data_IF_229138056116
#
_entry.id   IF_229138056116
#
_cell.length_a   1.000
_cell.length_b   1.000
_cell.length_c   1.000
_cell.angle_alpha   90.00
_cell.angle_beta   90.00
_cell.angle_gamma   90.00
#
_symmetry.space_group_name_H-M   'P 1'
#
loop_
_entity.id
_entity.type
_entity.pdbx_description
1 polymer ?
#
# COMPACT_ATOMS: atom_id res chain seq x y z
N UNK A 1 -1.21 14.63 -7.17
CA UNK A 1 -1.40 15.90 -7.62
C UNK A 1 0.19 16.19 -7.11
N UNK A 2 0.99 17.38 -7.34
CA UNK A 2 1.95 17.99 -7.48
C UNK A 2 2.09 19.15 -7.31
N UNK A 3 2.61 20.11 -6.17
CA UNK A 3 3.14 21.65 -6.16
C UNK A 3 3.86 21.69 -4.95
N UNK A 4 3.81 23.02 -4.83
CA UNK A 4 4.43 23.64 -3.65
C UNK A 4 3.45 23.88 -2.00
N UNK A 5 4.20 23.15 -1.17
CA UNK A 5 2.78 22.91 0.09
C UNK A 5 3.15 24.64 0.71
N UNK A 6 2.18 24.89 0.80
CA UNK A 6 1.59 26.24 1.04
C UNK A 6 1.16 26.41 2.62
N UNK A 7 0.03 25.51 2.99
CA UNK A 7 -0.53 25.37 4.11
C UNK A 7 -1.00 23.62 4.44
N UNK A 8 -0.79 23.26 5.77
CA UNK A 8 -1.61 22.11 6.27
C UNK A 8 -2.31 22.36 7.77
N UNK A 9 -3.45 22.33 7.70
CA UNK A 9 -4.19 22.66 9.03
C UNK A 9 -5.53 21.75 9.41
N UNK A 10 -6.03 21.66 10.18
CA UNK A 10 -7.24 21.29 10.45
C UNK A 10 -8.34 22.49 10.41
N UNK A 11 -9.51 22.38 9.49
CA UNK A 11 -10.00 23.49 9.67
C UNK A 11 -11.66 22.84 9.54
N UNK A 12 -12.97 23.46 9.95
CA UNK A 12 -14.20 23.29 9.33
C UNK A 12 -13.73 22.61 7.82
N UNK A 13 -14.95 21.58 7.27
CA UNK A 13 -14.36 21.27 5.95
C UNK A 13 -14.81 22.58 5.28
N UNK A 14 -14.32 22.28 4.02
CA UNK A 14 -14.48 23.81 2.67
C UNK A 14 -14.29 25.06 3.11
N UNK A 15 -14.10 25.33 4.74
CA UNK A 15 -14.34 26.67 5.65
C UNK A 15 -15.40 26.67 5.95
N UNK A 16 -16.57 26.22 5.87
CA UNK A 16 -17.79 26.20 6.09
C UNK A 16 -17.56 26.00 8.05
N UNK A 17 -18.49 27.40 8.48
CA UNK A 17 -18.36 27.13 9.82
C UNK A 17 -19.35 25.92 10.28
N UNK A 18 -20.52 25.33 9.94
CA UNK A 18 -21.91 24.56 10.45
C UNK A 18 -20.86 22.94 10.02
N UNK A 19 -19.86 22.75 9.39
CA UNK A 19 -19.07 21.54 8.70
C UNK A 19 -18.66 21.11 9.66
N UNK A 20 -17.99 19.34 9.81
CA UNK A 20 -17.68 19.08 10.90
C UNK A 20 -16.04 19.14 10.32
N UNK A 21 -14.84 19.53 11.26
CA UNK A 21 -13.61 19.71 11.11
C UNK A 21 -12.77 18.15 10.29
N UNK A 22 -12.35 18.74 9.60
CA UNK A 22 -11.48 17.87 8.16
C UNK A 22 -9.66 18.45 8.69
N UNK A 23 -8.98 17.88 7.97
CA UNK A 23 -7.78 18.11 7.93
C UNK A 23 -7.69 18.64 6.17
N UNK A 24 -6.86 19.61 5.73
CA UNK A 24 -6.36 20.10 4.39
C UNK A 24 -5.25 20.32 4.55
N UNK A 25 -4.51 19.92 3.23
CA UNK A 25 -3.26 20.67 2.88
C UNK A 25 -3.48 21.54 1.23
N UNK A 26 -2.92 22.67 1.43
CA UNK A 26 -3.17 23.66 0.25
C UNK A 26 -1.46 23.93 -0.52
N UNK A 27 -1.74 23.44 -1.39
CA UNK A 27 -0.70 23.30 -2.64
C UNK A 27 -0.79 24.41 -4.10
N UNK A 28 0.60 25.24 -3.75
CA UNK A 28 0.48 25.58 -5.52
C UNK A 28 0.75 24.97 -6.64
N UNK A 29 -0.06 25.17 -7.35
CA UNK A 29 0.42 23.96 -8.48
C UNK A 29 0.55 24.48 -9.91
N UNK A 30 1.06 24.34 -10.65
CA UNK A 30 1.12 25.11 -12.38
C UNK A 30 0.18 25.86 -12.87
N UNK A 31 -1.73 25.25 -12.33
CA UNK A 31 -3.03 26.08 -12.32
C UNK A 31 -3.18 26.41 -11.54
N UNK A 32 -3.08 26.64 -10.54
CA UNK A 32 -3.00 27.84 -9.60
C UNK A 32 -3.05 26.90 -7.90
N UNK A 33 -3.56 27.77 -6.86
CA UNK A 33 -3.77 27.03 -5.85
C UNK A 33 -4.56 26.23 -5.57
N UNK A 34 -4.43 25.21 -4.81
CA UNK A 34 -5.66 23.95 -4.49
C UNK A 34 -5.22 23.49 -3.85
N UNK A 35 -7.07 23.35 -2.66
CA UNK A 35 -6.96 22.70 -1.53
C UNK A 35 -7.41 21.41 -1.57
N UNK A 36 -6.46 20.16 -1.00
CA UNK A 36 -6.98 18.82 -0.93
C UNK A 36 -7.74 18.61 0.32
N UNK A 37 -8.94 18.22 0.47
CA UNK A 37 -9.11 17.60 1.99
C UNK A 37 -9.36 16.21 1.82
N UNK A 38 -9.28 16.02 3.37
CA UNK A 38 -9.34 14.72 4.21
C UNK A 38 -9.06 14.46 5.18
N UNK A 39 -9.55 13.19 6.35
CA UNK A 39 -9.46 12.70 7.44
C UNK A 39 -7.73 12.04 7.62
N UNK A 40 -7.53 11.46 6.65
CA UNK A 40 -5.87 11.05 6.74
C UNK A 40 -4.64 11.77 6.26
N UNK A 41 -5.12 13.07 5.62
CA UNK A 41 -3.81 14.00 5.45
C UNK A 41 -2.93 13.81 6.33
N UNK A 42 -3.66 14.45 7.62
CA UNK A 42 -2.59 14.82 8.98
C UNK A 42 -1.73 13.91 9.05
N UNK A 43 -2.06 12.63 8.82
CA UNK A 43 -1.58 11.30 9.51
C UNK A 43 -0.85 10.93 8.34
N UNK A 44 -1.00 11.37 6.48
CA UNK A 44 0.03 11.21 5.54
C UNK A 44 0.70 12.22 5.87
N UNK A 45 0.89 13.34 6.67
CA UNK A 45 2.13 14.26 6.46
C UNK A 45 3.09 13.52 7.51
N UNK A 46 2.75 13.08 8.82
CA UNK A 46 3.34 12.50 9.63
C UNK A 46 3.83 11.09 9.55
N UNK A 47 3.20 10.67 8.57
CA UNK A 47 4.17 9.32 8.10
C UNK A 47 5.04 9.12 6.62
N UNK A 48 4.86 10.57 6.71
CA UNK A 48 5.63 11.21 5.54
C UNK A 48 7.10 10.79 5.53
N UNK A 49 7.77 9.98 4.84
CA UNK A 49 9.79 9.63 5.18
C UNK A 49 10.27 10.51 4.96
N UNK A 50 9.92 11.17 3.67
CA UNK A 50 10.61 12.64 3.44
C UNK A 50 10.44 13.79 4.42
N UNK A 51 9.45 13.37 5.82
CA UNK A 51 9.18 14.99 6.53
C UNK A 51 8.78 16.55 5.90
N UNK A 52 8.04 16.43 4.77
CA UNK A 52 7.88 17.51 4.05
C UNK A 52 7.52 18.70 5.32
N UNK A 53 7.59 19.72 4.67
CA UNK A 53 7.59 21.03 5.44
C UNK A 53 7.10 22.43 4.52
N UNK A 54 6.66 23.24 5.03
CA UNK A 54 5.65 24.62 4.22
C UNK A 54 7.00 25.23 3.83
N UNK A 55 6.25 25.10 2.19
CA UNK A 55 7.58 25.62 0.96
C UNK A 55 8.20 24.46 0.01
N UNK A 56 7.98 23.16 0.50
CA UNK A 56 8.81 22.26 0.19
C UNK A 56 7.73 21.54 -0.98
N UNK A 57 8.23 21.62 -2.88
CA UNK A 57 7.76 21.00 -3.57
C UNK A 57 7.44 19.37 -3.14
N UNK A 58 6.07 18.92 -3.34
CA UNK A 58 5.41 18.13 -2.94
C UNK A 58 4.54 17.13 -3.68
N UNK A 59 4.36 15.84 -3.75
CA UNK A 59 3.47 15.17 -4.42
C UNK A 59 2.75 14.45 -3.52
N UNK A 60 1.03 14.70 -3.71
CA UNK A 60 0.20 14.22 -2.90
C UNK A 60 -0.23 12.83 -3.89
N UNK A 61 -0.29 11.78 -3.25
CA UNK A 61 -0.75 10.59 -3.84
C UNK A 61 -2.31 9.95 -3.28
N UNK A 62 -3.17 9.25 -4.01
CA UNK A 62 -4.26 8.66 -3.37
C UNK A 62 -3.58 7.37 -3.55
N UNK A 63 -3.68 6.07 -2.51
CA UNK A 63 -3.37 4.88 -2.09
C UNK A 63 -4.67 3.72 -2.48
N UNK A 64 -6.20 4.43 -2.81
CA UNK A 64 -7.02 4.09 -2.75
C UNK A 64 -8.00 4.28 -1.33
N UNK A 65 -8.74 3.26 -1.10
CA UNK A 65 -10.01 3.29 0.46
C UNK A 65 -9.76 2.32 1.04
N UNK A 66 -9.92 2.33 2.51
CA UNK A 66 -9.46 1.31 3.77
C UNK A 66 -11.00 2.08 4.42
N UNK A 67 -11.37 0.31 4.77
CA UNK A 67 -12.73 -0.03 5.33
C UNK A 67 -12.29 0.60 6.73
N UNK A 68 -13.19 1.79 7.66
CA UNK A 68 -13.13 2.02 8.51
C UNK A 68 -14.03 2.24 9.53
N UNK A 69 -14.42 1.57 10.87
CA UNK A 69 -15.44 1.29 11.88
C UNK A 69 -15.25 2.67 12.76
N UNK A 70 -16.56 3.58 12.04
CA UNK A 70 -17.13 4.59 12.70
C UNK A 70 -17.97 4.32 13.50
N UNK A 71 -17.57 4.88 14.95
CA UNK A 71 -18.30 5.04 16.20
C UNK A 71 -19.53 6.39 15.53
N UNK A 72 -20.86 5.67 15.40
CA UNK A 72 -22.09 7.00 15.21
C UNK A 72 -22.94 7.04 16.79
N UNK A 73 -23.00 8.16 17.31
CA UNK A 73 -24.18 8.08 17.79
C UNK A 73 -25.47 7.38 17.59
N UNK A 74 -26.43 6.16 18.10
CA UNK A 74 -27.48 5.50 17.98
C UNK A 74 -28.34 7.30 17.65
N UNK A 75 -29.16 7.37 16.27
CA UNK A 75 -30.07 8.04 15.74
C UNK A 75 -31.69 7.76 17.11
N UNK A 76 -31.98 7.13 17.34
CA UNK A 76 -33.05 6.93 17.93
C UNK A 76 -33.05 7.14 19.43
N UNK A 77 -34.01 8.74 18.71
CA UNK A 77 -34.72 9.33 20.27
C UNK A 77 -35.64 8.75 21.22
N UNK A 78 -35.57 7.25 21.13
CA UNK A 78 -36.50 6.82 22.31
C UNK A 78 -35.71 5.52 23.01
N UNK A 79 -34.60 5.25 23.19
CA UNK A 79 -34.31 4.50 24.26
C UNK A 79 -32.98 5.17 24.85
N UNK A 80 -32.67 4.89 26.10
CA UNK A 80 -31.95 5.15 27.27
C UNK A 80 -30.81 4.28 27.63
N UNK A 81 -30.24 3.55 26.12
CA UNK A 81 -29.02 2.43 25.78
C UNK A 81 -28.10 3.36 25.22
N UNK A 82 -27.38 3.80 25.70
CA UNK A 82 -26.44 4.16 24.25
C UNK A 82 -25.44 3.20 23.82
N UNK A 83 -26.37 2.73 22.92
CA UNK A 83 -25.99 2.03 21.71
C UNK A 83 -24.65 2.52 20.36
N UNK A 84 -23.30 2.48 20.39
CA UNK A 84 -22.85 2.65 19.88
C UNK A 84 -23.32 1.98 18.83
N UNK A 85 -23.53 2.56 17.38
CA UNK A 85 -23.78 1.43 16.09
C UNK A 85 -21.62 1.94 15.65
N UNK A 86 -21.67 0.62 14.97
CA UNK A 86 -20.37 0.58 14.51
C UNK A 86 -20.91 0.36 12.87
N UNK A 87 -20.78 2.05 12.19
CA UNK A 87 -20.78 1.98 10.35
C UNK A 87 -19.54 1.35 10.21
N UNK A 88 -19.66 0.97 9.05
CA UNK A 88 -18.11 0.74 7.68
C UNK A 88 -18.37 1.92 6.98
N UNK A 89 -17.58 2.37 7.23
CA UNK A 89 -17.16 3.19 6.20
C UNK A 89 -15.66 3.61 5.57
N UNK A 90 -15.87 3.65 4.11
CA UNK A 90 -14.65 3.88 3.53
C UNK A 90 -13.88 5.11 3.34
N UNK A 91 -12.75 5.18 4.08
CA UNK A 91 -12.09 6.22 4.30
C UNK A 91 -10.90 6.15 3.01
N UNK A 92 -10.70 7.67 1.94
CA UNK A 92 -9.48 7.48 1.37
C UNK A 92 -8.09 7.78 2.08
N UNK A 93 -7.31 6.73 1.43
CA UNK A 93 -5.66 6.93 2.16
C UNK A 93 -5.12 7.37 1.47
N UNK A 94 -4.03 8.87 1.55
CA UNK A 94 -2.86 9.32 1.03
C UNK A 94 -1.54 9.58 1.00
N UNK A 95 -0.96 9.62 0.81
CA UNK A 95 0.51 9.42 0.91
C UNK A 95 1.16 10.59 0.49
N UNK A 96 1.99 11.50 1.10
CA UNK A 96 2.91 12.83 1.20
C UNK A 96 4.36 13.02 1.05
N UNK A 97 4.95 12.95 -0.08
CA UNK A 97 6.35 12.86 -0.12
C UNK A 97 7.08 14.20 -0.89
N UNK A 98 8.07 14.60 -0.72
CA UNK A 98 8.63 15.61 -1.17
C UNK A 98 9.29 15.14 -2.51
N UNK A 99 9.31 15.65 -3.72
CA UNK A 99 9.38 15.83 -5.38
C UNK A 99 10.81 14.87 -5.35
N UNK A 100 11.81 15.56 -4.69
CA UNK A 100 13.35 14.78 -4.81
C UNK A 100 13.01 13.45 -3.85
N UNK A 101 12.08 13.20 -2.91
CA UNK A 101 12.44 11.67 -2.25
C UNK A 101 11.44 10.77 -3.67
N UNK A 102 10.49 11.36 -3.81
CA UNK A 102 10.02 10.65 -4.90
C UNK A 102 10.71 10.32 -6.22
N UNK A 103 11.71 11.46 -6.47
CA UNK A 103 12.82 11.44 -7.90
C UNK A 103 13.78 10.28 -7.05
N UNK A 104 13.85 10.39 -6.03
CA UNK A 104 14.81 9.00 -5.66
C UNK A 104 14.76 8.04 -5.82
N UNK A 105 13.07 7.76 -5.47
CA UNK A 105 12.32 6.33 -5.35
C UNK A 105 12.58 5.87 -7.01
N UNK A 106 12.19 6.67 -7.63
CA UNK A 106 11.87 6.35 -8.66
C UNK A 106 13.50 6.21 -9.63
N UNK A 107 14.50 6.55 -9.38
CA UNK A 107 15.58 6.21 -10.04
C UNK A 107 16.19 4.84 -9.15
N UNK A 108 16.10 4.67 -7.59
CA UNK A 108 16.07 3.52 -6.91
C UNK A 108 15.38 2.24 -7.71
N UNK A 109 13.96 2.62 -8.18
CA UNK A 109 13.43 1.41 -9.06
C UNK A 109 13.44 1.27 -10.37
N UNK A 110 14.34 2.42 -11.15
CA UNK A 110 15.07 2.07 -11.96
C UNK A 110 16.36 1.21 -11.74
N UNK A 111 16.76 1.44 -11.06
CA UNK A 111 18.24 0.56 -10.86
C UNK A 111 17.95 -0.70 -10.36
N UNK A 112 16.88 -1.25 -9.73
CA UNK A 112 16.49 -2.52 -9.16
C UNK A 112 16.10 -3.20 -10.61
N UNK A 113 15.21 -2.42 -11.54
CA UNK A 113 14.85 -3.40 -12.68
C UNK A 113 16.35 -3.68 -13.97
N UNK A 114 16.97 -2.71 -13.51
CA UNK A 114 18.23 -3.09 -14.67
C UNK A 114 19.42 -3.38 -13.95
N UNK A 115 20.01 -3.19 -12.39
CA UNK A 115 21.35 -3.60 -11.76
C UNK A 115 20.69 -4.88 -10.84
N UNK A 116 19.38 -5.35 -10.43
CA UNK A 116 19.24 -5.82 -9.63
C UNK A 116 19.68 -5.58 -8.07
N UNK A 117 19.62 -4.16 -7.88
CA UNK A 117 20.24 -3.71 -6.36
C UNK A 117 19.69 -2.42 -6.31
N UNK A 118 19.28 -2.15 -5.36
CA UNK A 118 19.28 -0.82 -4.75
C UNK A 118 20.96 0.37 -3.65
N UNK A 119 20.57 1.29 -3.63
CA UNK A 119 21.83 2.13 -3.21
C UNK A 119 22.01 1.71 -1.81
N UNK A 120 23.06 1.47 -1.02
CA UNK A 120 22.85 2.05 0.29
C UNK A 120 22.31 2.76 0.81
N UNK A 121 22.94 4.04 0.58
CA UNK A 121 22.80 5.60 1.07
C UNK A 121 21.39 5.36 1.12
N UNK A 122 20.58 4.99 -0.17
CA UNK A 122 19.26 5.12 -0.42
C UNK A 122 18.20 4.39 0.77
N UNK A 123 18.75 3.00 1.07
CA UNK A 123 17.82 2.11 1.89
C UNK A 123 18.13 2.80 3.40
N UNK A 124 19.28 3.60 3.98
CA UNK A 124 18.98 4.11 4.88
C UNK A 124 18.26 5.11 5.43
N UNK A 125 18.05 6.15 4.07
CA UNK A 125 16.71 7.42 4.10
C UNK A 125 15.50 6.26 4.23
N UNK A 126 15.25 5.91 3.35
CA UNK A 126 13.94 4.85 3.04
C UNK A 126 13.60 3.54 3.50
N UNK A 127 13.31 3.44 4.58
CA UNK A 127 13.25 1.60 4.98
C UNK A 127 12.11 0.78 4.28
N UNK A 128 11.38 1.67 3.22
CA UNK A 128 10.39 0.65 2.25
C UNK A 128 11.80 -0.29 1.33
N UNK A 129 12.74 0.65 0.86
CA UNK A 129 13.86 -0.11 0.33
C UNK A 129 14.28 -1.50 0.73
N UNK A 130 14.54 -1.41 1.85
CA UNK A 130 15.13 -2.65 3.14
C UNK A 130 14.66 -3.49 2.94
N UNK A 131 12.67 -3.12 3.22
CA UNK A 131 12.02 -4.27 2.35
C UNK A 131 11.82 -4.94 1.39
N UNK A 132 11.94 -3.58 0.84
CA UNK A 132 12.02 -4.38 -1.10
C UNK A 132 13.03 -5.36 -1.15
N UNK A 133 14.28 -5.06 -0.64
CA UNK A 133 15.56 -6.15 -1.00
C UNK A 133 15.33 -7.05 -0.18
N UNK A 134 14.72 -6.99 1.02
CA UNK A 134 14.55 -8.56 1.66
C UNK A 134 13.13 -9.19 1.21
N UNK A 135 11.98 -8.34 0.66
CA UNK A 135 11.31 -9.13 -0.07
C UNK A 135 11.99 -9.53 -1.40
N UNK A 136 12.51 -9.64 -2.12
CA UNK A 136 13.53 -10.28 -3.13
C UNK A 136 14.22 -10.81 -2.70
N UNK A 137 14.75 -11.26 -1.53
CA UNK A 137 15.72 -12.47 -1.03
C UNK A 137 14.74 -13.59 -0.64
N UNK A 138 13.37 -12.96 0.06
CA UNK A 138 12.92 -14.17 0.17
C UNK A 138 12.11 -14.94 -1.01
N UNK A 139 11.56 -13.84 -1.89
CA UNK A 139 11.27 -14.44 -3.04
C UNK A 139 12.08 -15.34 -3.85
N UNK A 140 13.53 -15.32 -3.84
CA UNK A 140 14.47 -16.01 -4.65
C UNK A 140 14.98 -17.18 -3.91
N UNK A 141 14.74 -17.26 -2.82
CA UNK A 141 14.44 -18.34 -1.63
C UNK A 141 13.41 -19.24 -2.20
N UNK A 142 11.77 -18.74 -1.90
CA UNK A 142 10.60 -19.64 -2.38
C UNK A 142 10.78 -19.66 -4.02
N UNK A 143 11.66 -19.02 -4.95
CA UNK A 143 11.35 -19.79 -6.09
C UNK A 143 12.38 -21.00 -6.60
N UNK A 144 13.88 -20.84 -5.48
CA UNK A 144 14.45 -22.73 -5.73
C UNK A 144 13.76 -23.22 -4.96
N UNK A 145 12.34 -23.28 -4.28
CA UNK A 145 11.38 -24.27 -3.71
C UNK A 145 10.52 -24.73 -4.63
N UNK A 146 10.26 -24.04 -5.64
CA UNK A 146 8.80 -24.23 -6.46
C UNK A 146 9.33 -24.92 -7.51
N UNK A 147 10.79 -24.88 -8.40
CA UNK A 147 11.24 -25.39 -9.31
C UNK A 147 13.06 -25.48 -9.42
N UNK A 148 13.16 -26.87 -10.00
CA UNK A 148 14.25 -26.72 -10.19
C UNK A 148 15.14 -26.44 -11.45
N UNK A 149 14.03 -25.64 -12.24
CA UNK A 149 14.13 -25.24 -13.84
C UNK A 149 15.09 -23.54 -13.52
N UNK A 150 16.31 -23.32 -13.72
CA UNK A 150 17.06 -22.01 -13.53
C UNK A 150 16.03 -21.05 -14.23
N UNK A 151 15.66 -21.44 -15.67
CA UNK A 151 14.65 -20.05 -16.37
C UNK A 151 13.45 -19.92 -15.69
N UNK A 152 13.04 -20.95 -14.93
CA UNK A 152 11.66 -20.27 -14.35
C UNK A 152 11.85 -19.59 -13.54
N UNK A 153 13.12 -19.67 -12.55
CA UNK A 153 13.25 -19.49 -11.69
C UNK A 153 13.38 -17.82 -11.60
N UNK A 154 14.31 -17.60 -13.19
CA UNK A 154 14.83 -16.24 -13.49
C UNK A 154 13.61 -15.11 -13.91
N UNK A 155 12.97 -16.22 -14.47
CA UNK A 155 11.32 -15.57 -14.87
C UNK A 155 10.67 -14.81 -14.03
N UNK A 156 10.21 -15.84 -12.86
CA UNK A 156 9.51 -15.83 -11.51
C UNK A 156 10.10 -14.28 -10.90
N UNK A 157 11.56 -14.18 -10.91
CA UNK A 157 12.03 -13.15 -9.75
C UNK A 157 12.09 -11.99 -10.83
N UNK A 158 12.42 -11.97 -12.24
CA UNK A 158 12.26 -10.79 -13.29
C UNK A 158 10.90 -10.32 -12.72
N UNK A 159 10.08 -10.97 -12.86
CA UNK A 159 8.28 -10.32 -12.53
C UNK A 159 7.78 -9.68 -11.30
N UNK A 160 8.70 -10.63 -10.25
CA UNK A 160 8.53 -9.86 -8.44
C UNK A 160 9.33 -8.58 -8.55
N UNK A 161 10.63 -8.25 -9.51
CA UNK A 161 11.27 -7.47 -9.41
C UNK A 161 10.56 -5.85 -9.78
N UNK A 162 10.11 -6.25 -11.42
CA UNK A 162 9.32 -5.61 -11.90
C UNK A 162 7.84 -4.83 -10.90
N UNK A 163 7.65 -5.86 -10.43
CA UNK A 163 6.52 -5.40 -9.24
C UNK A 163 6.98 -4.59 -8.28
N UNK A 164 7.89 -4.82 -7.45
CA UNK A 164 7.98 -4.17 -6.06
C UNK A 164 8.88 -2.75 -6.90
N UNK A 165 9.80 -2.68 -8.06
CA UNK A 165 10.17 -1.46 -8.56
C UNK A 165 8.90 -0.45 -9.12
N UNK A 166 7.75 -1.21 -9.55
CA UNK A 166 6.44 -0.26 -9.63
C UNK A 166 5.69 0.12 -8.51
N UNK A 167 5.28 -0.92 -7.60
CA UNK A 167 5.24 -0.67 -6.11
C UNK A 167 5.91 0.69 -5.74
N UNK A 168 7.23 0.63 -5.62
CA UNK A 168 7.93 1.88 -4.99
C UNK A 168 7.16 3.40 -6.12
N UNK A 169 7.59 3.02 -7.27
CA UNK A 169 7.36 4.30 -8.25
C UNK A 169 5.70 4.85 -7.40
N UNK A 170 4.98 4.26 -7.62
CA UNK A 170 3.80 3.78 -7.01
C UNK A 170 3.10 4.87 -5.94
N UNK A 171 4.14 4.81 -5.19
CA UNK A 171 4.46 5.23 -2.96
C UNK A 171 3.28 4.16 -2.62
N UNK A 172 3.32 2.84 -3.17
CA UNK A 172 2.52 1.67 -2.41
C UNK A 172 3.28 1.29 -1.25
N UNK A 173 2.88 0.99 0.24
CA UNK A 173 3.48 0.34 1.18
C UNK A 173 4.18 -0.88 1.26
N UNK A 174 5.29 -1.03 0.89
CA UNK A 174 5.90 -2.59 1.31
C UNK A 174 6.35 -2.63 2.37
N UNK A 175 5.37 -3.85 2.80
CA UNK A 175 5.54 -4.35 4.05
C UNK A 175 5.77 -5.97 4.25
N UNK A 176 6.48 -6.44 4.81
CA UNK A 176 7.01 -8.02 4.67
C UNK A 176 5.37 -8.52 5.34
N UNK A 177 4.99 -9.29 4.67
CA UNK A 177 3.83 -9.98 5.68
C UNK A 177 4.10 -10.63 6.85
N UNK A 178 3.62 -10.29 8.01
CA UNK A 178 3.69 -10.80 9.40
C UNK A 178 4.09 -12.44 8.97
N UNK A 179 4.49 -12.96 9.74
CA UNK A 179 5.52 -14.29 9.48
C UNK A 179 3.74 -15.09 10.14
N UNK A 180 3.32 -14.53 11.04
CA UNK A 180 1.93 -15.57 11.49
C UNK A 180 1.02 -15.58 10.14
N UNK A 181 0.68 -14.60 9.65
CA UNK A 181 -0.49 -14.04 8.60
C UNK A 181 0.50 -15.20 6.98
N UNK A 182 1.84 -15.24 6.90
CA UNK A 182 2.15 -15.77 5.65
C UNK A 182 2.51 -17.13 5.86
N UNK A 183 2.52 -17.97 7.28
CA UNK A 183 2.35 -19.04 7.50
C UNK A 183 0.48 -19.58 7.26
N UNK A 184 -0.41 -18.97 7.79
CA UNK A 184 -1.82 -19.30 7.82
C UNK A 184 -2.45 -19.54 6.51
N UNK A 185 -1.76 -18.55 5.07
CA UNK A 185 -2.15 -18.67 4.11
C UNK A 185 -1.32 -19.31 2.74
N UNK A 186 -0.56 -20.30 3.69
CA UNK A 186 0.20 -21.17 2.52
C UNK A 186 -0.48 -22.52 2.14
N UNK A 187 -0.55 -22.61 1.02
CA UNK A 187 -2.02 -23.38 0.05
C UNK A 187 -1.05 -24.95 1.05
N UNK A 188 -2.09 -25.55 1.96
CA UNK A 188 -1.96 -26.90 1.95
C UNK A 188 -2.51 -27.64 0.58
N UNK A 189 -0.74 -27.75 -0.14
CA UNK A 189 -0.54 -28.94 -1.02
C UNK A 189 -1.26 -30.12 -0.72
N UNK A 190 -2.74 -30.07 -1.29
CA UNK A 190 -3.44 -31.86 -1.36
C UNK A 190 -2.31 -32.34 -1.86
N UNK A 191 -1.70 -33.17 -1.40
CA UNK A 191 -0.90 -34.57 -1.67
C UNK A 191 -1.65 -35.18 -2.94
N UNK A 192 -1.10 -35.99 -4.10
CA UNK A 192 -1.57 -36.41 -4.84
C UNK A 192 -2.58 -37.27 -4.36
N UNK A 193 -3.87 -36.76 -5.01
CA UNK A 193 -5.33 -37.17 -4.71
C UNK A 193 -5.51 -38.96 -4.75
N UNK A 194 -5.53 -39.52 -3.68
CA UNK A 194 -5.98 -41.01 -4.56
C UNK A 194 -7.10 -41.05 -5.27
N UNK A 195 -6.72 -41.56 -6.27
CA UNK A 195 -7.36 -41.66 -7.73
C UNK A 195 -9.14 -42.62 -7.22
N UNK A 196 -9.43 -41.67 -7.43
CA UNK A 196 -11.04 -42.46 -6.84
C UNK A 196 -11.40 -43.45 -8.21
N UNK A 197 -12.29 -44.36 -7.27
CA UNK A 197 -12.45 -45.28 -7.44
C UNK A 197 -14.23 -45.33 -8.41
N UNK A 198 -13.53 -44.82 -9.64
CA UNK A 198 -14.95 -44.73 -10.84
C UNK A 198 -14.52 -45.19 -11.90
N UNK A 199 -13.07 -46.57 -11.94
CA UNK A 199 -13.37 -47.37 -13.40
C UNK A 199 -13.80 -48.72 -12.97
N UNK A 200 -14.36 -49.01 -12.20
CA UNK A 200 -14.79 -50.26 -12.03
C UNK A 200 -16.34 -50.69 -12.41
N UNK A 201 -17.19 -49.86 -13.17
CA UNK A 201 -18.12 -50.51 -13.61
C UNK A 201 -18.84 -49.99 -14.88
N UNK A 202 -17.49 -50.05 -16.15
CA UNK A 202 -17.73 -50.29 -17.38
C UNK A 202 -17.65 -51.57 -18.35
N UNK A 203 -17.68 -52.51 -17.41
CA UNK A 203 -17.24 -53.56 -17.93
C UNK A 203 -18.37 -54.81 -17.59
N UNK A 204 -19.73 -54.21 -17.89
CA UNK A 204 -20.24 -55.73 -17.31
C UNK A 204 -21.92 -55.02 -18.14
N UNK A 205 -21.84 -55.42 -19.39
CA UNK A 205 -23.08 -55.72 -19.86
C UNK A 205 -22.79 -55.53 -21.67
N UNK A 206 -22.88 -56.70 -21.59
CA UNK A 206 -22.81 -57.34 -23.24
C UNK A 206 -23.20 -59.26 -23.11
#
# INVERSE_FOLDING_TARGET
MRGVLLEAAAAPYRFDPAARRSFYVLLRTEVGERSLWGADLEAALQRAVSQPRIGDEVVVLPLGTKPVRLRVPAQDGHSEAVGEERVLAQRRHWRIETLDHMHMLAQEAQQLRVKRTLSPGSMERDPRLTYAMAGLQLAAQYARRLTVDPHSQHQLLASIRHRIADALVDGLDLHLPDRRVAMARAPVLSGPGRATEWDRHAHERT
#
